data_IF_525424368049
#
_entry.id   IF_525424368049
#
_cell.length_a   1.000
_cell.length_b   1.000
_cell.length_c   1.000
_cell.angle_alpha   90.00
_cell.angle_beta   90.00
_cell.angle_gamma   90.00
#
_symmetry.space_group_name_H-M   'P 1'
#
loop_
_entity.id
_entity.type
_entity.pdbx_description
1 polymer ?
#
# COMPACT_ATOMS: atom_id res chain seq x y z
N UNK A 1 -7.19 -6.99 -9.75
CA UNK A 1 -6.02 -8.00 -9.31
C UNK A 1 -4.99 -7.99 -10.19
N UNK A 2 -4.51 -6.86 -10.63
CA UNK A 2 -2.94 -6.87 -11.94
C UNK A 2 -2.36 -5.95 -11.44
N UNK A 3 -0.94 -6.74 -10.36
CA UNK A 3 -0.07 -6.15 -9.81
C UNK A 3 0.94 -7.13 -10.67
N UNK A 4 2.27 -6.60 -11.67
CA UNK A 4 2.33 -5.36 -12.23
C UNK A 4 3.20 -5.71 -13.42
N UNK A 5 2.94 -5.79 -14.27
CA UNK A 5 3.89 -5.50 -15.83
C UNK A 5 3.52 -3.82 -16.29
N UNK A 6 3.77 -3.12 -15.77
CA UNK A 6 3.53 -1.45 -15.69
C UNK A 6 4.85 -0.61 -16.41
N UNK A 7 5.24 -1.05 -17.90
CA UNK A 7 6.47 -0.97 -18.67
C UNK A 7 5.75 0.73 -18.93
N UNK A 8 6.14 1.73 -18.26
CA UNK A 8 6.47 3.32 -18.85
C UNK A 8 7.27 4.11 -18.26
N UNK A 9 8.14 4.82 -18.18
CA UNK A 9 9.16 5.81 -17.72
C UNK A 9 9.46 5.25 -16.62
N UNK A 10 10.46 5.00 -15.73
CA UNK A 10 11.62 5.66 -14.80
C UNK A 10 11.06 6.17 -13.07
N UNK A 11 11.65 4.68 -12.79
CA UNK A 11 12.35 5.29 -11.15
C UNK A 11 12.03 4.99 -9.89
N UNK A 12 10.77 4.99 -9.79
CA UNK A 12 10.34 4.31 -8.16
C UNK A 12 9.92 2.98 -8.26
N UNK A 13 9.19 2.69 -9.03
CA UNK A 13 7.90 1.37 -8.62
C UNK A 13 8.79 0.33 -8.69
N UNK A 14 9.75 0.14 -9.37
CA UNK A 14 11.53 -1.25 -9.35
C UNK A 14 11.87 -1.56 -7.74
N UNK A 15 11.33 -0.64 -6.91
CA UNK A 15 12.35 -0.36 -6.20
C UNK A 15 11.59 -0.91 -4.49
N UNK A 16 10.49 -1.25 -5.16
CA UNK A 16 9.66 -1.48 -3.51
C UNK A 16 9.19 -3.54 -3.93
N UNK A 17 9.24 -4.09 -4.88
CA UNK A 17 9.63 -5.77 -4.97
C UNK A 17 10.28 -6.12 -6.22
N UNK A 18 11.50 -5.89 -6.82
CA UNK A 18 12.35 -6.70 -7.39
C UNK A 18 14.00 -6.81 -6.78
N UNK A 19 13.45 -8.59 -6.69
CA UNK A 19 14.96 -8.99 -6.14
C UNK A 19 15.11 -9.13 -7.67
N UNK A 20 15.69 -8.29 -8.54
CA UNK A 20 16.78 -8.48 -9.57
C UNK A 20 17.98 -9.27 -9.48
N UNK A 21 18.34 -10.34 -9.78
CA UNK A 21 18.79 -11.56 -10.20
C UNK A 21 18.96 -11.37 -11.30
N UNK A 22 20.35 -11.44 -12.15
CA UNK A 22 20.56 -11.23 -13.63
C UNK A 22 20.10 -12.52 -14.12
N UNK A 23 19.73 -11.72 -15.65
CA UNK A 23 18.88 -13.10 -16.33
C UNK A 23 19.92 -14.03 -16.87
N UNK A 24 19.55 -15.37 -17.07
CA UNK A 24 18.94 -15.75 -18.41
C UNK A 24 18.12 -16.92 -18.43
N UNK A 25 16.99 -16.77 -19.73
CA UNK A 25 16.68 -17.39 -20.47
C UNK A 25 15.25 -18.31 -19.62
N UNK A 26 13.76 -18.38 -19.99
CA UNK A 26 13.01 -18.38 -19.89
C UNK A 26 12.47 -18.82 -18.68
N UNK A 27 13.09 -17.64 -17.76
CA UNK A 27 12.33 -17.72 -16.22
C UNK A 27 10.91 -17.03 -16.36
N UNK A 28 9.67 -17.67 -15.47
CA UNK A 28 8.61 -17.20 -14.93
C UNK A 28 8.87 -15.63 -14.19
N UNK A 29 8.47 -14.43 -14.88
CA UNK A 29 8.56 -13.17 -13.99
C UNK A 29 7.80 -13.24 -12.95
N UNK A 30 8.81 -12.40 -12.03
CA UNK A 30 7.70 -12.98 -10.91
C UNK A 30 8.04 -12.07 -9.68
N UNK A 31 7.27 -11.03 -9.06
CA UNK A 31 7.29 -10.19 -7.65
C UNK A 31 6.74 -11.16 -6.58
N UNK A 32 6.80 -10.28 -5.26
CA UNK A 32 6.66 -10.70 -3.84
C UNK A 32 4.65 -10.59 -4.42
N UNK A 33 4.09 -10.23 -4.69
CA UNK A 33 3.12 -10.38 -5.25
C UNK A 33 2.19 -11.10 -6.14
N UNK A 34 2.83 -11.66 -7.16
CA UNK A 34 2.20 -12.19 -8.34
C UNK A 34 3.30 -12.63 -9.58
N UNK A 35 3.47 -13.52 -9.97
CA UNK A 35 4.25 -14.69 -10.95
C UNK A 35 3.08 -14.28 -12.48
N UNK A 36 3.84 -14.62 -13.57
CA UNK A 36 3.51 -14.76 -14.66
C UNK A 36 3.97 -15.98 -15.45
N UNK A 37 3.18 -16.66 -15.16
CA UNK A 37 3.80 -17.97 -16.62
C UNK A 37 3.99 -17.66 -17.92
N UNK A 38 5.16 -17.90 -18.42
CA UNK A 38 5.98 -16.93 -19.69
C UNK A 38 4.83 -17.85 -21.03
N UNK A 39 4.39 -19.13 -21.04
CA UNK A 39 3.93 -20.13 -21.80
C UNK A 39 2.19 -19.49 -22.16
N UNK A 40 1.35 -19.08 -21.37
CA UNK A 40 0.48 -18.76 -21.49
C UNK A 40 -0.09 -17.45 -21.14
N UNK A 41 1.16 -16.87 -20.54
CA UNK A 41 0.73 -14.75 -19.77
C UNK A 41 -0.41 -15.04 -19.17
N UNK A 42 -0.64 -16.27 -18.05
CA UNK A 42 -1.27 -16.11 -16.93
C UNK A 42 -0.42 -15.52 -15.94
N UNK A 43 -1.75 -14.60 -15.35
CA UNK A 43 -0.64 -14.22 -13.53
C UNK A 43 -1.70 -14.75 -12.37
N UNK A 44 -0.80 -15.03 -11.74
CA UNK A 44 -1.09 -15.78 -10.68
C UNK A 44 -0.58 -15.12 -9.17
N UNK A 45 -1.38 -15.12 -8.34
CA UNK A 45 -1.25 -14.65 -7.07
C UNK A 45 -0.26 -15.51 -6.39
N UNK A 46 1.90 -14.91 -5.57
CA UNK A 46 2.75 -15.72 -4.71
C UNK A 46 1.97 -16.27 -3.99
N UNK A 47 2.38 -17.50 -3.40
CA UNK A 47 2.05 -18.30 -2.35
C UNK A 47 2.42 -17.56 -1.18
N UNK A 48 1.71 -17.03 0.25
CA UNK A 48 2.97 -16.39 1.22
C UNK A 48 3.19 -15.03 0.33
N UNK A 49 2.21 -13.87 -0.26
CA UNK A 49 2.46 -12.46 -0.83
C UNK A 49 2.22 -11.84 0.91
N UNK A 50 2.67 -10.86 0.53
CA UNK A 50 2.20 -9.78 1.92
C UNK A 50 1.15 -9.27 1.48
N UNK A 51 0.17 -8.92 2.22
CA UNK A 51 -0.88 -8.28 2.25
C UNK A 51 -0.54 -6.75 1.62
N UNK A 52 -0.87 -6.01 0.84
CA UNK A 52 -1.05 -4.65 0.25
C UNK A 52 -1.74 -3.27 1.33
N UNK A 53 -1.34 -2.99 2.30
CA UNK A 53 -2.14 -1.81 2.44
C UNK A 53 -2.31 -0.61 1.62
N UNK A 54 -2.92 0.59 1.54
CA UNK A 54 -2.96 1.73 0.79
C UNK A 54 -3.50 2.87 1.76
N UNK A 55 -3.15 3.75 2.04
CA UNK A 55 -3.42 5.17 2.70
C UNK A 55 -3.31 6.23 1.72
N UNK A 56 -4.15 7.01 1.42
CA UNK A 56 -3.91 8.06 0.41
C UNK A 56 -4.34 9.21 1.33
N UNK A 57 -3.41 10.04 1.45
CA UNK A 57 -3.52 11.22 2.16
C UNK A 57 -3.00 12.11 1.66
N UNK A 58 -3.86 13.84 2.26
CA UNK A 58 -3.43 15.28 1.82
C UNK A 58 -2.39 15.71 2.86
N UNK A 59 -1.65 15.20 3.34
CA UNK A 59 -0.86 15.21 4.48
C UNK A 59 -0.95 16.71 5.63
N UNK A 60 -2.25 16.52 5.62
CA UNK A 60 -3.26 17.92 6.22
C UNK A 60 -3.25 17.23 8.03
N UNK A 61 -3.55 18.13 8.78
CA UNK A 61 -3.50 18.27 10.74
C UNK A 61 -4.63 17.26 10.65
N UNK A 62 -5.82 17.30 9.80
CA UNK A 62 -7.27 16.48 9.72
C UNK A 62 -6.99 14.88 9.69
N UNK A 63 -5.78 14.82 8.98
CA UNK A 63 -5.32 12.94 8.87
C UNK A 63 -4.14 12.75 9.77
N UNK A 64 -4.81 11.99 11.09
CA UNK A 64 -3.24 11.81 12.11
C UNK A 64 -3.21 10.66 11.90
N UNK A 65 -2.20 10.52 11.08
CA UNK A 65 -1.28 9.28 10.90
C UNK A 65 -0.80 8.32 12.13
N UNK A 66 -0.36 9.09 13.10
CA UNK A 66 0.23 8.36 13.82
C UNK A 66 -1.00 7.02 14.72
N UNK A 67 -2.16 7.32 14.30
CA UNK A 67 -2.85 6.02 14.39
C UNK A 67 -2.79 5.11 13.76
N UNK A 68 -2.01 5.24 12.37
CA UNK A 68 -1.72 4.03 11.69
C UNK A 68 -0.63 3.72 11.89
N UNK A 69 0.54 4.52 12.28
CA UNK A 69 1.84 3.73 12.38
C UNK A 69 1.75 3.07 13.75
N UNK A 70 0.85 3.71 14.69
CA UNK A 70 0.76 2.77 16.25
C UNK A 70 -0.09 1.49 15.65
N UNK A 71 -0.99 1.16 14.86
CA UNK A 71 -1.89 0.12 14.89
C UNK A 71 -1.12 -0.54 13.94
N UNK A 72 0.09 -0.32 12.81
CA UNK A 72 1.05 -1.16 12.68
C UNK A 72 2.44 -1.58 13.90
N UNK A 73 3.05 -1.24 14.68
CA UNK A 73 3.57 -1.36 15.87
C UNK A 73 2.53 -2.46 16.36
N UNK A 74 1.38 -2.43 16.50
CA UNK A 74 1.00 -3.27 17.41
C UNK A 74 0.47 -4.66 17.07
N UNK A 75 0.58 -4.52 14.95
CA UNK A 75 0.37 -5.37 14.48
C UNK A 75 2.09 -6.46 14.02
N UNK A 76 3.17 -5.36 14.16
CA UNK A 76 4.42 -5.87 14.25
C UNK A 76 4.49 -7.11 15.47
N UNK A 77 4.14 -6.41 16.68
CA UNK A 77 3.74 -7.37 18.05
C UNK A 77 2.66 -7.96 18.30
N UNK A 78 2.08 -8.63 17.41
CA UNK A 78 1.13 -9.91 17.29
C UNK A 78 1.68 -10.93 16.70
N UNK A 79 2.45 -10.54 15.42
CA UNK A 79 3.26 -11.69 14.67
C UNK A 79 4.38 -11.86 15.49
N UNK A 80 5.17 -10.77 16.33
CA UNK A 80 6.22 -11.14 17.01
C UNK A 80 5.52 -12.82 18.15
N UNK A 81 4.30 -12.36 19.01
CA UNK A 81 3.71 -12.77 20.03
C UNK A 81 3.64 -14.27 19.06
N UNK A 82 3.28 -14.56 18.04
CA UNK A 82 3.20 -15.85 17.18
C UNK A 82 1.87 -15.81 16.43
N UNK A 83 1.14 -14.62 16.19
CA UNK A 83 -0.04 -14.14 15.47
C UNK A 83 0.38 -14.80 14.04
N UNK A 84 -0.34 -15.87 13.05
CA UNK A 84 -0.29 -16.24 11.68
C UNK A 84 -0.68 -15.26 11.17
N UNK A 85 -0.14 -14.31 10.86
CA UNK A 85 -0.79 -13.15 10.09
C UNK A 85 0.48 -13.01 8.95
N UNK A 86 -0.23 -12.36 7.49
CA UNK A 86 1.06 -12.05 6.40
C UNK A 86 1.75 -11.01 6.65
N UNK A 87 2.85 -11.02 6.06
CA UNK A 87 3.83 -9.80 5.99
C UNK A 87 3.09 -8.47 4.93
N UNK A 88 3.27 -7.54 5.85
CA UNK A 88 2.10 -6.15 4.92
C UNK A 88 3.49 -5.56 4.47
N UNK A 89 3.31 -4.72 3.26
CA UNK A 89 3.02 -3.48 2.41
C UNK A 89 2.08 -2.95 2.45
N UNK A 90 2.42 -1.34 3.37
CA UNK A 90 2.15 -0.28 3.35
C UNK A 90 2.00 0.84 2.50
N UNK A 91 1.50 1.14 1.97
CA UNK A 91 2.09 2.54 1.00
C UNK A 91 1.06 3.48 1.53
N UNK A 92 1.80 4.75 1.99
CA UNK A 92 1.54 6.14 2.05
C UNK A 92 1.77 7.41 1.06
N UNK A 93 0.53 7.28 0.20
CA UNK A 93 0.62 8.24 -1.00
C UNK A 93 0.07 9.47 -0.99
N UNK A 94 0.63 10.27 -1.21
CA UNK A 94 0.18 12.04 -1.64
C UNK A 94 1.39 13.08 -0.92
N UNK A 95 0.83 14.61 -1.17
CA UNK A 95 1.40 15.37 -0.75
C UNK A 95 0.73 16.31 0.05
N UNK A 96 1.57 16.84 1.27
CA UNK A 96 1.36 17.86 2.04
C UNK A 96 1.94 18.17 3.04
N UNK A 97 1.88 19.37 4.11
CA UNK A 97 2.53 19.91 5.03
C UNK A 97 3.38 18.89 5.93
N UNK A 98 2.58 17.76 6.76
CA UNK A 98 3.27 17.01 7.47
C UNK A 98 3.63 15.63 6.74
N UNK A 99 3.81 15.24 5.43
CA UNK A 99 4.93 14.61 5.23
C UNK A 99 6.21 14.26 5.64
N UNK A 100 7.32 15.13 5.98
CA UNK A 100 8.12 15.02 6.11
C UNK A 100 8.32 14.95 7.62
N UNK A 101 7.47 14.93 8.55
CA UNK A 101 7.43 14.77 9.57
C UNK A 101 6.90 13.24 10.13
N UNK A 102 6.34 12.95 9.36
CA UNK A 102 5.63 11.18 9.44
C UNK A 102 6.98 10.53 8.90
N UNK A 103 7.06 11.03 8.05
CA UNK A 103 8.37 10.26 7.16
C UNK A 103 10.20 10.43 8.02
N UNK A 104 10.22 11.46 9.01
CA UNK A 104 10.76 10.96 10.51
C UNK A 104 10.24 10.46 11.44
N UNK A 105 9.31 9.76 11.66
CA UNK A 105 8.89 9.28 11.93
C UNK A 105 8.77 7.45 11.66
N UNK A 106 8.64 7.55 10.31
CA UNK A 106 8.71 6.37 9.71
C UNK A 106 9.99 5.59 9.84
N UNK A 107 11.44 6.66 9.61
CA UNK A 107 13.08 6.47 9.88
C UNK A 107 12.98 5.80 11.26
N UNK A 108 12.30 6.36 12.55
CA UNK A 108 12.74 5.43 13.51
C UNK A 108 11.72 4.30 13.82
N UNK A 109 10.59 3.59 12.71
CA UNK A 109 10.26 2.45 13.41
C UNK A 109 11.44 1.59 12.69
N UNK A 110 11.26 0.40 13.32
CA UNK A 110 12.23 -0.55 13.20
C UNK A 110 11.10 -2.02 12.89
N UNK A 111 10.69 -2.60 11.80
CA UNK A 111 9.92 -3.58 11.65
C UNK A 111 10.76 -4.47 10.41
N UNK A 112 10.41 -5.91 10.94
CA UNK A 112 10.62 -7.11 10.25
C UNK A 112 9.57 -7.71 9.35
N UNK A 113 8.29 -7.21 9.80
CA UNK A 113 7.45 -8.15 9.25
C UNK A 113 6.21 -7.05 8.08
N UNK A 114 6.54 -5.42 8.56
CA UNK A 114 6.05 -4.56 7.74
C UNK A 114 6.84 -3.64 7.07
N UNK A 115 6.74 -3.20 5.73
CA UNK A 115 7.25 -2.44 4.72
C UNK A 115 6.29 -1.15 4.64
N UNK A 116 6.90 -0.07 5.08
CA UNK A 116 6.30 1.31 4.71
C UNK A 116 6.91 1.86 3.68
N UNK A 117 5.97 2.38 2.61
CA UNK A 117 6.99 3.23 1.31
C UNK A 117 5.70 4.46 1.33
N UNK A 118 6.63 5.20 0.97
CA UNK A 118 5.67 6.55 0.54
C UNK A 118 5.51 7.23 -0.61
N UNK A 119 5.26 6.68 -1.61
CA UNK A 119 5.75 7.08 -3.04
C UNK A 119 5.14 8.43 -3.60
N UNK A 120 4.74 9.04 -4.10
CA UNK A 120 4.39 10.22 -5.48
C UNK A 120 3.40 9.25 -6.38
N UNK A 121 2.69 8.76 -6.95
CA UNK A 121 1.96 8.45 -7.58
C UNK A 121 1.21 9.24 -8.86
N UNK A 122 1.41 9.45 -10.08
CA UNK A 122 1.06 9.77 -11.00
C UNK A 122 -0.62 9.52 -11.00
N UNK A 123 -1.54 10.16 -11.92
CA UNK A 123 -3.25 10.40 -11.90
C UNK A 123 -3.50 8.75 -12.15
N UNK A 124 -2.60 8.28 -13.97
CA UNK A 124 -2.84 7.16 -14.18
C UNK A 124 -2.64 6.31 -13.21
N UNK A 125 -1.59 5.95 -12.38
CA UNK A 125 -0.90 4.89 -11.23
C UNK A 125 -1.39 4.61 -10.34
N UNK A 126 -2.56 5.47 -9.73
CA UNK A 126 -3.28 5.79 -8.84
C UNK A 126 -4.44 4.52 -8.62
N UNK A 127 -5.26 4.76 -9.68
CA UNK A 127 -6.20 3.65 -10.06
C UNK A 127 -5.64 2.09 -9.80
N UNK A 128 -4.90 2.01 -10.56
CA UNK A 128 -4.33 0.94 -10.66
C UNK A 128 -3.72 0.29 -9.38
N UNK A 129 -2.92 1.05 -8.55
CA UNK A 129 -2.29 0.59 -7.30
C UNK A 129 -3.66 -0.01 -6.41
N UNK A 130 -4.80 1.42 -6.10
CA UNK A 130 -6.06 1.20 -5.92
C UNK A 130 -6.68 -0.48 -5.77
N UNK A 131 -6.87 -0.32 -7.00
CA UNK A 131 -7.85 -2.12 -7.57
C UNK A 131 -6.89 -3.21 -7.10
N UNK A 132 -5.29 -3.06 -6.68
CA UNK A 132 -4.61 -3.82 -6.86
C UNK A 132 -4.02 -4.21 -5.07
N UNK A 133 -5.22 -3.17 -4.41
CA UNK A 133 -4.27 -3.37 -2.62
C UNK A 133 -5.44 -4.08 -2.09
N UNK A 134 -4.92 -5.03 -0.98
CA UNK A 134 -5.84 -5.84 -0.08
C UNK A 134 -6.66 -4.91 0.97
N UNK A 135 -6.39 -3.80 0.98
CA UNK A 135 -7.26 -3.31 1.85
C UNK A 135 -6.69 -1.31 1.79
N UNK A 136 -7.77 -0.34 1.60
CA UNK A 136 -7.54 0.74 1.74
C UNK A 136 -7.75 1.49 3.20
N UNK A 137 -6.91 2.09 3.82
CA UNK A 137 -6.81 2.89 5.11
C UNK A 137 -7.05 4.42 4.89
N UNK A 138 -8.63 5.05 5.53
CA UNK A 138 -8.70 6.67 5.49
C UNK A 138 -8.89 7.07 6.76
N UNK A 139 -7.76 7.98 7.00
CA UNK A 139 -7.90 8.34 8.57
C UNK A 139 -8.30 10.36 7.92
N UNK A 140 -9.11 10.68 7.24
CA UNK A 140 -9.62 11.84 6.63
C UNK A 140 -10.66 11.67 7.39
N UNK A 141 -10.57 12.83 8.34
CA UNK A 141 -11.76 13.31 8.88
C UNK A 141 -12.77 14.65 8.49
N UNK A 142 -13.41 13.94 7.66
CA UNK A 142 -14.44 14.80 7.45
C UNK A 142 -15.22 15.96 8.25
N UNK A 143 -14.89 17.25 8.22
CA UNK A 143 -15.15 18.28 8.87
C UNK A 143 -16.82 18.04 9.20
N UNK A 144 -17.57 18.09 8.52
CA UNK A 144 -19.07 17.53 8.33
C UNK A 144 -19.78 16.34 8.56
N UNK A 145 -19.15 15.56 8.63
CA UNK A 145 -19.39 13.98 9.16
C UNK A 145 -20.57 13.39 7.46
N UNK A 146 -20.90 14.44 7.08
CA UNK A 146 -22.08 13.70 6.22
C UNK A 146 -21.60 13.57 4.52
N UNK A 147 -20.75 13.40 4.24
CA UNK A 147 -19.88 13.32 2.82
C UNK A 147 -18.81 12.08 3.29
N UNK A 148 -18.91 11.05 2.62
CA UNK A 148 -17.40 10.33 2.35
C UNK A 148 -16.22 11.10 1.74
N UNK A 149 -15.19 11.02 2.31
CA UNK A 149 -13.89 11.65 1.89
C UNK A 149 -13.65 10.63 0.11
N UNK A 150 -13.14 12.13 -0.62
CA UNK A 150 -13.26 11.56 -1.71
C UNK A 150 -12.07 10.44 -2.17
N UNK A 151 -11.37 10.60 -0.88
CA UNK A 151 -10.21 9.10 -1.07
C UNK A 151 -10.99 7.91 -1.01
N UNK A 152 -12.12 8.07 -0.27
CA UNK A 152 -12.87 6.83 0.24
C UNK A 152 -13.57 6.61 -0.89
N UNK A 153 -14.56 7.49 -1.27
CA UNK A 153 -14.98 7.04 -2.77
C UNK A 153 -13.75 6.91 -4.15
N UNK A 154 -12.87 7.01 -4.18
CA UNK A 154 -11.66 6.49 -4.69
C UNK A 154 -11.35 4.98 -4.79
N UNK A 155 -11.39 4.64 -3.53
CA UNK A 155 -11.10 3.26 -2.82
C UNK A 155 -12.00 2.31 -3.77
N UNK A 156 -13.62 2.59 -3.07
CA UNK A 156 -14.75 2.57 -3.65
C UNK A 156 -14.94 2.25 -5.17
N UNK A 157 -14.62 2.92 -5.76
CA UNK A 157 -14.54 3.56 -7.13
C UNK A 157 -13.81 2.59 -7.83
N UNK A 158 -12.48 1.63 -7.27
CA UNK A 158 -11.73 0.67 -7.57
C UNK A 158 -12.03 -0.66 -6.89
N UNK A 159 -13.17 -0.72 -6.48
CA UNK A 159 -13.61 -2.11 -5.45
C UNK A 159 -12.43 -2.42 -4.19
N UNK A 160 -12.15 -1.70 -3.71
CA UNK A 160 -11.49 -1.57 -2.76
C UNK A 160 -11.86 -1.83 -1.02
N UNK A 161 -12.27 -2.50 -0.40
CA UNK A 161 -12.54 -2.87 0.98
C UNK A 161 -11.47 -0.94 1.76
N UNK A 162 -12.62 -0.60 2.55
CA UNK A 162 -11.92 0.67 3.17
C UNK A 162 -12.35 0.37 4.74
N UNK A 163 -10.95 0.66 5.67
CA UNK A 163 -11.15 0.82 7.23
C UNK A 163 -11.06 2.35 6.77
N UNK A 164 -12.20 3.16 7.62
CA UNK A 164 -12.10 4.34 7.68
C UNK A 164 -12.27 4.71 9.26
N UNK A 165 -11.81 5.93 9.79
CA UNK A 165 -12.02 6.96 10.99
C UNK A 165 -13.84 6.73 11.27
N UNK A 166 -14.14 6.81 12.24
CA UNK A 166 -15.56 7.03 12.47
C UNK A 166 -16.14 8.26 11.85
N UNK A 167 -17.17 8.09 10.97
CA UNK A 167 -17.87 9.10 10.31
C UNK A 167 -19.19 8.69 11.61
N UNK A 168 -20.03 10.14 11.97
CA UNK A 168 -21.00 10.18 12.47
C UNK A 168 -22.29 9.79 11.05
N UNK A 169 -22.89 8.67 10.81
CA UNK A 169 -23.87 8.64 10.00
C UNK A 169 -25.17 8.53 10.36
#
# INVERSE_FOLDING_TARGET
KYILHYHRHNTCYNHCVCYSGERPGGETERTAFTGRDPSDLSVTLTSGRPALLISSTSWTEDEDFSILLKALEDYEGFVEAGASLPSLVCVITGKGPQKDHYKKLIDTLSFEHVKICTPWLEAEDYPVLLGSADLGVCLHKSSSGLDLPMKVVDMFGCCLPVCAIHFYW
#
